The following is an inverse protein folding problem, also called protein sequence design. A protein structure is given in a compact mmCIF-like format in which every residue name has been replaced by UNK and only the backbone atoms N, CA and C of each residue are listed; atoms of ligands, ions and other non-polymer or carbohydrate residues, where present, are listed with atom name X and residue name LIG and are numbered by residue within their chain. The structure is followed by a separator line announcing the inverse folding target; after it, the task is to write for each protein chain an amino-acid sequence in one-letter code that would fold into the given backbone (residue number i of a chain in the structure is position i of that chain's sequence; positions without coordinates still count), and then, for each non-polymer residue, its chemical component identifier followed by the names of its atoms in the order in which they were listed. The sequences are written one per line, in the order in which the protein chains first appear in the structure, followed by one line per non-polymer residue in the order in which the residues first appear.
data_IF_888891040233
#
_entry.id   IF_888891040233
#
_cell.length_a   1.000
_cell.length_b   1.000
_cell.length_c   1.000
_cell.angle_alpha   90.00
_cell.angle_beta   90.00
_cell.angle_gamma   90.00
#
_symmetry.space_group_name_H-M   'P 1'
#
loop_
_entity.id
_entity.type
_entity.pdbx_description
1 polymer ?
#
# COMPACT_ATOMS: atom_id res chain seq x y z
N UNK A 1 -20.45 -22.17 9.89
CA UNK A 1 -21.97 -22.41 9.14
C UNK A 1 -23.00 -21.85 9.76
N UNK A 2 -24.22 -21.39 9.42
CA UNK A 2 -25.41 -21.78 9.84
C UNK A 2 -26.28 -23.02 9.64
N UNK A 3 -26.67 -23.64 10.84
CA UNK A 3 -26.85 -25.08 10.61
C UNK A 3 -28.35 -24.87 9.45
N UNK A 4 -28.51 -25.80 9.07
CA UNK A 4 -29.50 -26.50 7.97
C UNK A 4 -29.15 -25.30 6.59
N UNK A 5 -27.62 -24.41 6.56
CA UNK A 5 -27.40 -24.13 5.22
C UNK A 5 -26.17 -24.74 4.67
N UNK A 6 -26.32 -24.62 3.02
CA UNK A 6 -25.32 -25.02 2.03
C UNK A 6 -23.63 -25.51 2.63
N UNK A 7 -23.26 -24.15 3.32
CA UNK A 7 -21.75 -24.32 3.96
C UNK A 7 -21.97 -25.24 5.24
N UNK A 8 -22.69 -25.35 5.71
CA UNK A 8 -22.47 -26.28 6.80
C UNK A 8 -23.06 -27.68 6.72
N UNK A 9 -24.19 -27.84 6.15
CA UNK A 9 -24.43 -29.14 5.26
C UNK A 9 -23.58 -29.34 4.38
N UNK A 10 -22.36 -28.83 3.45
CA UNK A 10 -20.88 -29.18 2.80
C UNK A 10 -20.05 -29.77 4.02
N UNK A 11 -20.49 -29.87 4.91
CA UNK A 11 -18.92 -29.60 5.59
C UNK A 11 -18.37 -28.92 6.16
N UNK A 12 -18.38 -27.64 6.59
CA UNK A 12 -17.26 -26.61 5.88
C UNK A 12 -17.28 -26.26 7.72
N UNK A 13 -16.45 -26.14 8.16
CA UNK A 13 -15.67 -26.76 9.46
C UNK A 13 -15.60 -24.70 10.28
N UNK A 14 -15.52 -24.22 11.11
CA UNK A 14 -15.07 -22.81 11.73
C UNK A 14 -13.54 -22.93 11.42
N UNK A 15 -12.97 -21.56 11.35
CA UNK A 15 -11.95 -21.27 10.79
C UNK A 15 -10.98 -21.93 9.84
N UNK A 16 -11.54 -21.75 8.62
CA UNK A 16 -11.22 -22.13 7.45
C UNK A 16 -11.05 -20.78 6.59
N UNK A 17 -9.95 -20.94 5.47
CA UNK A 17 -9.79 -19.98 4.65
C UNK A 17 -9.72 -19.97 3.40
N UNK A 18 -11.11 -19.42 3.51
CA UNK A 18 -11.69 -19.12 1.81
C UNK A 18 -10.32 -18.46 0.99
N UNK A 19 -10.44 -19.24 -0.21
CA UNK A 19 -9.39 -18.50 -1.49
C UNK A 19 -10.40 -18.13 -2.72
N UNK A 20 -11.30 -19.03 -3.14
CA UNK A 20 -11.70 -19.08 -4.35
C UNK A 20 -13.49 -19.64 -4.17
N UNK A 21 -13.97 -18.78 -5.30
CA UNK A 21 -15.71 -19.64 -5.47
C UNK A 21 -15.83 -19.32 -7.14
N UNK A 22 -15.47 -20.61 -7.22
CA UNK A 22 -16.30 -20.63 -8.71
C UNK A 22 -15.24 -20.11 -9.81
N UNK A 23 -13.92 -20.23 -9.49
CA UNK A 23 -12.38 -19.89 -9.97
C UNK A 23 -12.44 -18.13 -9.50
N UNK A 24 -13.39 -17.66 -9.08
CA UNK A 24 -12.97 -16.15 -8.72
C UNK A 24 -11.65 -15.86 -7.16
N UNK A 25 -10.97 -15.52 -7.52
CA UNK A 25 -10.12 -14.95 -6.23
C UNK A 25 -10.79 -14.16 -5.19
N UNK A 26 -10.76 -14.64 -3.82
CA UNK A 26 -11.24 -14.33 -2.90
C UNK A 26 -10.14 -14.11 -1.75
N UNK A 27 -9.69 -12.57 -1.86
CA UNK A 27 -8.85 -12.07 -1.04
C UNK A 27 -9.63 -11.18 -0.16
N UNK A 28 -10.50 -10.75 0.14
CA UNK A 28 -11.07 -10.09 1.14
C UNK A 28 -12.59 -10.07 1.42
N UNK A 29 -13.19 -9.58 2.03
CA UNK A 29 -15.14 -9.22 2.24
C UNK A 29 -15.24 -8.74 0.93
N UNK A 30 -14.76 -7.68 0.39
CA UNK A 30 -15.58 -7.02 -1.20
C UNK A 30 -15.23 -8.34 -2.25
N UNK A 31 -14.22 -8.77 -2.13
CA UNK A 31 -14.16 -9.56 -3.05
C UNK A 31 -15.27 -11.16 -3.28
N UNK A 32 -15.14 -11.40 -1.96
CA UNK A 32 -16.54 -12.58 -1.26
C UNK A 32 -17.70 -11.65 -1.67
N UNK A 33 -18.04 -10.64 -1.51
CA UNK A 33 -19.72 -9.95 -1.36
C UNK A 33 -19.69 -9.78 -3.30
N UNK A 34 -18.73 -9.27 -3.41
CA UNK A 34 -18.42 -9.16 -5.56
C UNK A 34 -18.80 -10.33 -5.86
N UNK A 35 -18.25 -11.96 -5.40
CA UNK A 35 -18.29 -13.18 -5.94
C UNK A 35 -19.99 -13.65 -5.72
N UNK A 36 -19.98 -13.82 -4.69
CA UNK A 36 -21.74 -14.13 -4.14
C UNK A 36 -22.81 -12.92 -4.77
N UNK A 37 -22.26 -11.62 -4.81
CA UNK A 37 -23.47 -11.09 -5.90
C UNK A 37 -23.87 -11.39 -6.97
N UNK A 38 -23.13 -12.40 -8.15
CA UNK A 38 -22.96 -12.93 -8.71
C UNK A 38 -23.58 -14.28 -9.65
N UNK A 39 -23.72 -14.73 -8.20
CA UNK A 39 -24.51 -15.72 -7.88
C UNK A 39 -26.17 -15.96 -7.80
N UNK A 40 -26.56 -16.87 -8.18
CA UNK A 40 -27.88 -16.88 -7.80
C UNK A 40 -28.69 -18.15 -6.76
N UNK A 41 -29.54 -18.04 -6.30
CA UNK A 41 -30.40 -19.05 -5.17
C UNK A 41 -30.51 -20.35 -6.03
N UNK A 42 -29.90 -21.33 -5.64
CA UNK A 42 -30.21 -22.76 -6.37
C UNK A 42 -29.02 -23.20 -7.55
N UNK A 43 -28.31 -22.20 -8.06
CA UNK A 43 -27.08 -22.21 -8.17
C UNK A 43 -25.72 -23.42 -7.87
N UNK A 44 -25.50 -24.12 -8.36
CA UNK A 44 -24.21 -25.00 -7.68
C UNK A 44 -22.69 -24.17 -7.68
N UNK A 45 -22.12 -24.16 -6.55
CA UNK A 45 -20.68 -23.35 -6.69
C UNK A 45 -19.75 -24.68 -5.99
N UNK A 46 -18.52 -24.23 -6.48
CA UNK A 46 -17.19 -24.96 -6.34
C UNK A 46 -16.68 -23.75 -5.33
N UNK A 47 -16.24 -24.32 -3.69
CA UNK A 47 -15.38 -23.33 -2.99
C UNK A 47 -14.57 -24.09 -2.89
N UNK A 48 -13.66 -23.18 -2.90
CA UNK A 48 -11.93 -23.73 -2.49
C UNK A 48 -11.14 -22.94 -1.27
N UNK A 49 -10.66 -24.11 -0.32
CA UNK A 49 -10.39 -23.05 1.18
C UNK A 49 -9.56 -24.28 1.48
N UNK A 50 -9.02 -23.20 2.71
CA UNK A 50 -7.45 -23.99 3.18
C UNK A 50 -8.23 -24.65 4.57
N UNK A 51 -7.80 -25.75 5.02
CA UNK A 51 -8.02 -26.07 6.40
C UNK A 51 -7.03 -26.55 7.17
N UNK A 52 -6.85 -26.16 8.42
CA UNK A 52 -5.86 -26.54 8.99
C UNK A 52 -6.17 -27.70 10.11
N UNK A 53 -5.59 -28.76 9.18
CA UNK A 53 -5.35 -30.05 10.60
C UNK A 53 -3.93 -30.43 10.76
N UNK A 54 -3.65 -30.82 11.71
CA UNK A 54 -2.55 -31.62 12.07
C UNK A 54 -1.22 -30.94 11.76
N UNK A 55 -0.65 -29.73 12.09
CA UNK A 55 -0.01 -28.92 11.92
C UNK A 55 -0.12 -28.43 10.59
N UNK A 56 -0.72 -28.92 9.16
CA UNK A 56 -0.58 -27.89 8.21
C UNK A 56 -1.64 -27.56 7.07
N UNK A 57 -1.42 -26.31 7.03
CA UNK A 57 -2.87 -26.11 5.69
C UNK A 57 -3.00 -26.66 4.62
N UNK A 58 -4.36 -27.60 4.45
CA UNK A 58 -4.38 -28.88 3.60
C UNK A 58 -5.13 -27.59 2.56
N UNK A 59 -5.21 -28.09 1.25
CA UNK A 59 -6.21 -27.17 0.15
C UNK A 59 -7.46 -28.37 0.14
N UNK A 60 -8.51 -27.81 0.43
CA UNK A 60 -9.77 -28.46 0.06
C UNK A 60 -10.90 -27.58 -0.85
N UNK A 61 -11.45 -28.59 -1.81
CA UNK A 61 -12.80 -27.85 -2.19
C UNK A 61 -13.91 -29.15 -2.29
N UNK A 62 -15.26 -27.88 -2.44
CA UNK A 62 -16.42 -28.47 -1.92
C UNK A 62 -17.33 -27.87 -3.25
N UNK A 63 -18.51 -28.87 -3.27
CA UNK A 63 -19.21 -27.91 -4.04
C UNK A 63 -20.97 -27.87 -3.23
N UNK A 64 -21.47 -26.86 -3.24
CA UNK A 64 -22.84 -26.83 -2.66
C UNK A 64 -23.61 -26.29 -3.52
N UNK A 65 -25.50 -26.73 -3.44
CA UNK A 65 -25.85 -25.57 -4.10
C UNK A 65 -26.62 -24.56 -3.02
N UNK A 66 -26.40 -23.13 -3.62
CA UNK A 66 -27.24 -22.25 -2.85
C UNK A 66 -28.57 -21.69 -2.25
N UNK A 67 -28.76 -21.63 -0.58
CA UNK A 67 -29.88 -21.10 -0.84
C UNK A 67 -30.30 -20.07 -1.00
N UNK A 68 -31.77 -19.23 -0.85
CA UNK A 68 -32.00 -18.11 -1.41
C UNK A 68 -31.88 -16.61 -0.18
N UNK A 69 -31.08 -15.97 -0.50
CA UNK A 69 -30.91 -14.82 0.43
C UNK A 69 -31.60 -14.29 1.13
N UNK A 70 -33.03 -14.12 0.40
CA UNK A 70 -34.06 -13.42 0.81
C UNK A 70 -34.96 -14.53 1.97
N UNK A 71 -35.22 -15.46 1.69
CA UNK A 71 -35.60 -17.01 2.70
C UNK A 71 -34.85 -16.26 3.85
N UNK A 72 -33.34 -16.49 3.55
CA UNK A 72 -33.11 -16.05 5.02
C UNK A 72 -32.96 -15.33 6.06
N UNK A 73 -33.09 -14.04 5.04
CA UNK A 73 -33.13 -12.91 5.73
C UNK A 73 -34.45 -13.04 6.59
N UNK A 74 -35.80 -13.21 5.57
CA UNK A 74 -36.99 -13.04 5.92
C UNK A 74 -37.25 -13.92 7.21
N UNK A 75 -36.56 -14.93 7.35
CA UNK A 75 -36.59 -16.12 8.67
C UNK A 75 -36.10 -15.84 10.36
N UNK A 76 -34.74 -15.09 10.03
CA UNK A 76 -33.92 -14.42 10.67
C UNK A 76 -34.00 -13.09 11.02
N UNK A 77 -33.92 -12.32 10.13
CA UNK A 77 -33.57 -11.02 10.27
C UNK A 77 -34.38 -10.18 9.67
N UNK A 78 -35.86 -10.24 9.30
CA UNK A 78 -37.01 -9.83 8.80
C UNK A 78 -36.87 -8.14 8.75
N UNK A 79 -36.34 -7.61 9.92
CA UNK A 79 -35.66 -6.03 9.25
C UNK A 79 -34.82 -5.85 8.69
N UNK A 80 -33.83 -6.63 8.33
CA UNK A 80 -32.88 -5.90 7.45
C UNK A 80 -32.73 -6.73 5.93
N UNK A 81 -34.17 -7.76 6.00
CA UNK A 81 -34.45 -8.09 4.21
C UNK A 81 -34.60 -6.91 3.55
N UNK A 82 -33.87 -7.29 2.39
CA UNK A 82 -34.44 -6.59 0.82
C UNK A 82 -34.68 -7.17 -0.36
N UNK A 83 -35.53 -6.87 -0.92
CA UNK A 83 -36.25 -7.08 -1.67
C UNK A 83 -35.34 -7.64 -3.12
N UNK A 84 -33.75 -6.71 -2.79
CA UNK A 84 -32.53 -7.39 -3.60
C UNK A 84 -32.44 -8.60 -3.24
N UNK A 85 -32.63 -9.62 -2.52
CA UNK A 85 -32.26 -10.02 -1.70
C UNK A 85 -32.88 -11.47 -2.33
N UNK A 86 -33.82 -11.22 -3.08
CA UNK A 86 -34.50 -12.42 -4.04
C UNK A 86 -33.46 -13.05 -5.27
N UNK A 87 -33.83 -14.67 -4.99
CA UNK A 87 -33.77 -14.91 -5.72
C UNK A 87 -32.20 -15.32 -6.14
N UNK A 88 -31.22 -14.03 -4.83
CA UNK A 88 -29.86 -14.11 -4.55
C UNK A 88 -29.36 -15.55 -3.52
N UNK A 89 -27.76 -15.77 -4.66
CA UNK A 89 -27.43 -17.33 -3.67
C UNK A 89 -26.76 -16.57 -2.80
N UNK A 90 -27.25 -17.43 -1.34
CA UNK A 90 -26.57 -17.88 -0.45
C UNK A 90 -26.16 -18.44 0.64
N UNK A 91 -24.88 -18.55 1.03
CA UNK A 91 -23.69 -20.07 1.40
C UNK A 91 -23.96 -20.10 2.86
N UNK A 92 -24.53 -19.10 3.81
CA UNK A 92 -24.31 -20.01 4.98
C UNK A 92 -23.60 -19.42 6.03
N UNK A 93 -22.49 -18.73 5.61
CA UNK A 93 -20.91 -18.55 6.01
C UNK A 93 -20.93 -16.74 6.76
N UNK A 94 -20.22 -16.74 7.52
CA UNK A 94 -19.65 -15.36 8.37
C UNK A 94 -18.22 -15.04 7.82
N UNK A 95 -17.57 -14.40 7.19
CA UNK A 95 -16.72 -14.17 7.10
C UNK A 95 -15.99 -12.83 7.86
N UNK A 96 -14.71 -13.49 8.22
CA UNK A 96 -13.53 -12.19 8.93
C UNK A 96 -12.84 -11.84 8.42
N UNK A 97 -12.12 -10.87 8.39
CA UNK A 97 -10.92 -10.24 7.90
C UNK A 97 -9.94 -11.07 8.34
N UNK A 98 -8.91 -11.41 8.08
CA UNK A 98 -7.75 -12.00 9.25
C UNK A 98 -6.89 -10.69 8.86
N UNK A 99 -7.16 -9.61 8.25
CA UNK A 99 -6.08 -8.53 8.34
C UNK A 99 -4.76 -9.08 7.31
N UNK A 100 -4.38 -10.04 6.49
CA UNK A 100 -3.81 -11.15 5.85
C UNK A 100 -3.95 -10.27 4.51
N UNK A 101 -3.47 -9.45 3.84
CA UNK A 101 -3.43 -9.06 2.38
C UNK A 101 -2.31 -10.00 1.76
N UNK A 102 -2.68 -11.20 1.22
CA UNK A 102 -1.89 -11.97 -0.06
C UNK A 102 -1.01 -10.70 -0.67
N UNK A 103 0.00 -10.89 -0.85
CA UNK A 103 0.84 -9.79 -1.58
C UNK A 103 1.64 -10.96 -2.87
N UNK A 104 1.31 -10.34 -3.94
CA UNK A 104 2.49 -11.42 -4.87
C UNK A 104 4.01 -11.80 -4.40
N UNK A 105 4.50 -13.03 -4.51
CA UNK A 105 5.81 -13.00 -4.54
C UNK A 105 6.48 -12.04 -5.26
N UNK A 106 6.47 -12.20 -6.54
CA UNK A 106 7.23 -11.08 -7.03
C UNK A 106 6.73 -9.29 -6.97
N UNK A 107 6.13 -9.05 -6.08
CA UNK A 107 5.46 -7.63 -5.73
C UNK A 107 7.19 -6.55 -5.62
N UNK A 108 7.74 -7.39 -4.37
CA UNK A 108 9.06 -6.07 -4.19
C UNK A 108 10.12 -6.29 -5.03
N UNK A 109 10.46 -7.88 -5.86
CA UNK A 109 11.30 -7.87 -6.91
C UNK A 109 11.37 -6.86 -7.29
N UNK A 110 10.45 -6.86 -8.29
CA UNK A 110 9.98 -6.19 -9.25
C UNK A 110 9.92 -4.41 -8.96
N UNK A 111 9.57 -4.34 -7.87
CA UNK A 111 9.81 -2.48 -7.68
C UNK A 111 11.21 -2.26 -7.30
N UNK A 112 12.13 -2.88 -6.85
CA UNK A 112 13.22 -3.06 -6.50
C UNK A 112 14.54 -2.83 -7.72
N UNK A 113 13.75 -3.79 -8.68
CA UNK A 113 14.53 -4.31 -9.96
C UNK A 113 14.45 -3.10 -10.82
N UNK A 114 13.38 -2.38 -10.69
CA UNK A 114 12.70 -1.48 -11.76
C UNK A 114 12.34 -0.03 -10.69
N UNK A 115 13.17 0.62 -9.66
CA UNK A 115 12.63 2.04 -9.66
C UNK A 115 12.08 2.98 -10.53
N UNK A 116 12.54 2.64 -11.20
CA UNK A 116 12.56 3.99 -12.56
C UNK A 116 11.11 3.56 -13.37
N UNK A 117 10.28 2.54 -13.15
CA UNK A 117 9.27 2.30 -13.83
C UNK A 117 8.12 2.75 -13.85
N UNK A 118 7.97 3.39 -12.63
CA UNK A 118 6.76 4.35 -12.04
C UNK A 118 7.29 5.04 -10.80
N UNK A 119 6.74 6.35 -11.34
CA UNK A 119 6.62 7.35 -9.61
C UNK A 119 6.54 6.59 -8.36
N UNK A 120 5.26 5.47 -8.43
CA UNK A 120 5.41 4.63 -6.89
C UNK A 120 6.32 3.87 -7.12
N UNK A 121 6.59 3.44 -7.70
CA UNK A 121 8.21 2.15 -7.58
C UNK A 121 9.33 3.25 -7.11
N UNK A 122 9.35 4.69 -7.73
CA UNK A 122 10.65 5.32 -7.17
C UNK A 122 10.68 5.53 -6.29
N UNK A 123 9.50 6.71 -5.64
CA UNK A 123 9.11 7.02 -4.13
C UNK A 123 8.82 5.79 -2.89
N UNK A 124 8.60 4.44 -3.73
CA UNK A 124 9.10 3.39 -2.61
C UNK A 124 10.45 2.87 -2.55
N UNK A 125 11.06 2.90 -3.16
CA UNK A 125 12.28 2.97 -3.45
C UNK A 125 13.61 3.96 -2.47
N UNK A 126 12.62 4.65 -2.59
CA UNK A 126 13.00 5.97 -1.73
C UNK A 126 13.16 6.00 -0.65
N UNK A 127 11.74 5.48 0.31
CA UNK A 127 11.18 5.22 1.37
C UNK A 127 11.36 4.27 2.29
N UNK A 128 12.19 2.99 1.32
CA UNK A 128 12.89 2.20 2.15
C UNK A 128 13.06 2.05 3.65
N UNK A 129 13.86 3.48 3.86
CA UNK A 129 14.53 2.77 5.24
C UNK A 129 13.70 3.31 6.12
N UNK A 130 12.45 4.19 5.68
CA UNK A 130 11.02 4.50 6.53
C UNK A 130 10.33 3.81 6.47
N UNK A 131 10.19 2.80 5.51
CA UNK A 131 9.40 1.57 5.24
C UNK A 131 9.72 0.24 6.39
N UNK A 132 10.92 0.60 7.26
CA UNK A 132 11.95 -0.97 7.54
C UNK A 132 11.95 -2.03 6.22
N UNK A 133 12.48 -1.55 5.44
CA UNK A 133 12.49 -2.77 4.18
C UNK A 133 14.38 -2.05 3.94
N UNK A 134 14.81 -1.81 4.50
CA UNK A 134 16.71 -1.23 4.17
C UNK A 134 17.67 -1.28 5.55
N UNK A 135 17.83 -2.47 5.74
CA UNK A 135 18.48 -3.55 5.24
C UNK A 135 17.17 -4.57 4.45
N UNK A 136 17.41 -4.90 3.40
CA UNK A 136 15.94 -5.89 3.12
C UNK A 136 15.89 -6.52 4.20
N UNK A 137 14.68 -7.08 4.79
CA UNK A 137 14.39 -7.52 6.00
C UNK A 137 14.89 -9.13 5.91
N UNK A 138 15.80 -10.08 6.83
CA UNK A 138 15.87 -11.87 6.42
C UNK A 138 14.92 -12.50 6.64
N UNK A 139 13.79 -12.45 6.94
CA UNK A 139 12.69 -12.94 6.94
C UNK A 139 12.34 -12.81 5.25
N UNK A 140 11.82 -11.89 4.37
CA UNK A 140 12.00 -11.57 3.36
C UNK A 140 13.66 -12.81 1.98
N UNK A 141 14.33 -11.88 2.92
CA UNK A 141 15.25 -12.16 1.58
C UNK A 141 15.46 -14.06 1.75
N UNK A 142 14.99 -14.83 2.58
CA UNK A 142 14.85 -16.44 2.51
C UNK A 142 13.88 -16.54 1.63
N UNK A 143 13.13 -16.20 1.19
CA UNK A 143 11.54 -16.18 0.15
C UNK A 143 12.32 -16.06 -1.46
N UNK A 144 13.61 -15.44 -1.25
CA UNK A 144 13.84 -15.30 -2.96
C UNK A 144 14.94 -15.87 -3.65
N UNK A 145 15.11 -16.12 -4.61
CA UNK A 145 16.14 -16.64 -5.26
C UNK A 145 17.26 -15.51 -6.10
N UNK A 146 18.18 -15.17 -5.52
CA UNK A 146 19.16 -14.30 -6.35
C UNK A 146 19.90 -15.00 -7.12
N UNK A 147 20.63 -14.31 -8.15
CA UNK A 147 21.54 -14.41 -9.35
C UNK A 147 23.21 -14.62 -8.78
N UNK A 148 23.19 -14.41 -7.63
CA UNK A 148 24.78 -14.39 -6.66
C UNK A 148 24.25 -15.23 -5.77
N UNK A 149 25.22 -15.82 -4.84
CA UNK A 149 25.44 -15.84 -3.38
C UNK A 149 24.78 -15.26 -2.81
N UNK A 150 23.72 -15.60 -1.68
CA UNK A 150 22.85 -14.88 -1.38
C UNK A 150 23.87 -13.85 -0.11
N UNK A 151 24.89 -14.48 0.35
CA UNK A 151 25.66 -13.74 1.25
C UNK A 151 26.47 -13.29 0.89
N UNK A 152 26.97 -12.79 -0.83
CA UNK A 152 26.70 -11.54 -1.36
C UNK A 152 26.26 -10.93 -1.94
N UNK A 153 24.76 -11.20 -2.46
CA UNK A 153 23.75 -10.54 -3.50
C UNK A 153 23.60 -9.18 -2.69
N UNK A 154 23.23 -9.91 -1.04
CA UNK A 154 22.56 -9.03 0.02
C UNK A 154 23.13 -7.91 0.13
N UNK A 155 24.29 -8.22 0.86
CA UNK A 155 25.57 -6.85 1.24
C UNK A 155 25.61 -5.79 -0.31
N UNK A 156 25.95 -6.56 -0.99
CA UNK A 156 26.26 -5.68 -2.34
C UNK A 156 25.06 -5.04 -2.85
N UNK A 157 23.61 -5.11 -2.84
CA UNK A 157 22.78 -4.49 -3.18
C UNK A 157 22.18 -3.79 -1.97
N UNK A 158 22.47 -3.98 -0.66
CA UNK A 158 22.58 -2.56 0.33
C UNK A 158 22.82 -1.76 0.16
N UNK A 159 24.65 -2.38 -0.28
CA UNK A 159 25.78 -0.95 -0.12
C UNK A 159 25.42 -0.30 -1.54
N UNK A 160 24.95 -0.40 -3.02
CA UNK A 160 24.38 0.44 -3.77
C UNK A 160 23.25 0.95 -3.93
N UNK A 161 22.06 0.38 -3.05
CA UNK A 161 20.65 1.43 -2.47
C UNK A 161 21.56 2.36 -1.77
N UNK A 162 22.14 2.17 -0.62
CA UNK A 162 22.88 3.49 0.37
C UNK A 162 23.32 4.20 -0.87
N UNK A 163 24.56 3.76 -1.69
CA UNK A 163 25.14 4.59 -2.38
C UNK A 163 24.09 5.36 -3.09
N UNK A 164 23.04 5.11 -3.77
CA UNK A 164 22.52 5.88 -4.40
C UNK A 164 21.40 6.70 -3.64
N UNK A 165 21.02 6.09 -2.58
CA UNK A 165 20.21 6.86 -1.25
C UNK A 165 20.99 8.37 -0.71
N UNK A 166 22.06 7.81 -0.68
CA UNK A 166 23.21 9.21 0.26
C UNK A 166 22.95 9.75 -0.93
N UNK A 167 23.62 9.56 -2.18
CA UNK A 167 23.58 10.85 -3.30
C UNK A 167 22.64 11.75 -3.68
N UNK A 168 21.24 10.44 -3.07
CA UNK A 168 19.78 11.50 -3.88
C UNK A 168 19.43 12.07 -2.62
N UNK A 169 20.19 11.81 -1.54
CA UNK A 169 19.26 13.19 -0.21
C UNK A 169 20.38 14.02 -0.26
N UNK A 170 21.45 13.91 -0.72
CA UNK A 170 23.10 15.18 -0.74
C UNK A 170 22.56 16.33 -1.91
N UNK A 171 21.89 15.03 -2.95
CA UNK A 171 21.43 16.24 -4.40
C UNK A 171 20.08 17.10 -4.05
N UNK A 172 19.24 16.53 -3.46
CA UNK A 172 17.86 16.82 -2.57
C UNK A 172 18.43 17.99 -1.47
N UNK A 173 19.15 17.97 -0.67
CA UNK A 173 19.41 18.82 0.09
C UNK A 173 19.82 20.05 -0.42
N UNK A 174 20.90 19.99 -1.25
CA UNK A 174 21.52 20.87 -2.13
C UNK A 174 20.63 21.84 -3.15
N UNK A 175 19.70 21.27 -3.72
CA UNK A 175 18.49 22.20 -4.25
C UNK A 175 17.61 22.55 -3.58
N UNK A 176 17.50 22.32 -2.52
CA UNK A 176 16.60 23.28 -1.58
C UNK A 176 16.78 24.84 -1.74
N UNK A 177 15.38 25.32 -2.27
CA UNK A 177 15.25 26.73 -2.36
C UNK A 177 15.78 27.97 -1.09
N UNK A 178 16.97 27.88 0.10
CA UNK A 178 17.70 28.46 0.62
C UNK A 178 19.16 28.40 0.74
N UNK A 179 19.69 29.82 0.90
CA UNK A 179 20.66 30.37 0.98
C UNK A 179 21.62 30.25 2.58
N UNK A 180 22.58 29.29 2.30
CA UNK A 180 23.37 29.67 1.07
C UNK A 180 23.51 28.13 -0.07
N UNK A 181 22.72 27.45 0.11
CA UNK A 181 22.88 26.17 -0.74
C UNK A 181 22.97 26.87 -1.87
N UNK A 182 23.35 25.79 -3.05
CA UNK A 182 23.51 26.03 -4.56
C UNK A 182 22.02 26.51 -4.99
N UNK A 183 21.16 25.30 -4.73
CA UNK A 183 19.58 25.53 -4.77
C UNK A 183 18.94 26.89 -4.37
N UNK A 184 19.44 27.66 -3.90
CA UNK A 184 18.75 28.52 -3.27
C UNK A 184 19.07 29.91 -4.14
N UNK A 185 20.41 29.92 -4.68
CA UNK A 185 21.19 30.99 -5.99
C UNK A 185 20.23 30.55 -7.14
N UNK A 186 19.96 29.15 -7.29
CA UNK A 186 19.32 28.45 -8.79
C UNK A 186 17.95 29.32 -8.75
N UNK A 187 17.11 28.53 -7.64
CA UNK A 187 15.68 29.14 -7.17
C UNK A 187 16.09 30.92 -7.06
N UNK A 188 16.81 31.49 -6.82
CA UNK A 188 16.93 33.21 -7.24
C UNK A 188 16.78 33.30 -8.27
N UNK A 189 17.28 32.70 -9.26
CA UNK A 189 17.77 33.11 -10.21
C UNK A 189 16.28 32.93 -11.72
N UNK A 190 15.29 31.54 -10.95
CA UNK A 190 14.61 31.28 -11.56
C UNK A 190 12.96 32.00 -11.30
N UNK A 191 13.02 32.92 -10.09
CA UNK A 191 12.48 33.86 -9.84
C UNK A 191 12.84 34.93 -10.45
N UNK A 192 13.80 35.27 -10.49
CA UNK A 192 14.37 36.46 -11.66
C UNK A 192 13.96 36.26 -12.51
N UNK A 193 13.91 35.43 -13.24
CA UNK A 193 12.98 35.07 -14.96
C UNK A 193 12.10 34.52 -14.66
N UNK A 194 11.15 34.64 -13.84
CA UNK A 194 9.77 34.32 -13.86
C UNK A 194 9.15 35.66 -13.86
N UNK A 195 9.85 36.64 -13.12
CA UNK A 195 9.40 38.35 -12.18
C UNK A 195 9.46 38.74 -13.29
N UNK A 196 10.74 38.53 -14.36
CA UNK A 196 11.25 39.74 -15.69
C UNK A 196 9.98 39.44 -16.85
N UNK A 197 9.64 37.85 -17.00
CA UNK A 197 8.55 37.45 -17.81
C UNK A 197 7.34 38.23 -17.78
N UNK A 198 6.76 38.13 -16.27
CA UNK A 198 5.77 38.94 -16.07
C UNK A 198 5.78 40.49 -16.17
N UNK A 199 6.68 40.90 -15.47
CA UNK A 199 6.68 42.10 -15.43
C UNK A 199 7.71 42.94 -16.49
N UNK A 200 7.18 42.56 -17.72
CA UNK A 200 8.24 42.90 -19.15
C UNK A 200 8.70 44.74 -19.26
N UNK A 201 8.44 45.47 -18.32
CA UNK A 201 8.89 46.80 -17.88
C UNK A 201 9.60 47.01 -16.45
N UNK A 202 9.52 45.62 -15.92
CA UNK A 202 10.07 46.37 -14.54
C UNK A 202 11.73 46.67 -14.64
N UNK A 203 11.79 47.72 -13.65
CA UNK A 203 13.36 47.68 -13.58
C UNK A 203 13.92 46.77 -12.94
N UNK A 204 15.77 46.26 -13.35
CA UNK A 204 15.94 45.36 -13.25
C UNK A 204 16.42 45.13 -11.40
N UNK A 205 16.53 46.12 -10.85
CA UNK A 205 16.72 46.46 -9.22
C UNK A 205 15.67 46.00 -8.37
N UNK A 206 14.15 45.98 -9.33
CA UNK A 206 12.71 45.86 -8.48
C UNK A 206 12.90 44.18 -8.62
N UNK A 207 13.39 43.59 -9.76
CA UNK A 207 13.11 42.26 -10.09
C UNK A 207 14.18 41.33 -9.04
N UNK A 208 15.78 42.03 -8.98
CA UNK A 208 16.38 41.51 -8.03
C UNK A 208 15.99 41.95 -6.63
N UNK A 209 15.32 42.30 -6.19
CA UNK A 209 14.85 43.11 -4.80
C UNK A 209 13.73 41.53 -4.00
N UNK A 210 12.60 41.80 -5.92
CA UNK A 210 11.42 40.68 -5.36
C UNK A 210 12.03 38.97 -5.18
N UNK A 211 13.28 39.17 -5.90
CA UNK A 211 13.31 37.43 -6.29
C UNK A 211 14.48 37.31 -5.13
N UNK A 212 15.39 38.56 -4.55
CA UNK A 212 15.84 37.98 -3.01
C UNK A 212 15.00 37.98 -2.21
N UNK A 213 14.07 38.38 -1.74
CA UNK A 213 13.18 38.48 -0.79
C UNK A 213 12.24 37.14 -0.82
N UNK A 214 12.16 36.88 -1.67
CA UNK A 214 11.20 35.52 -2.20
C UNK A 214 11.83 34.03 -1.45
N UNK A 215 13.16 34.35 -1.74
CA UNK A 215 14.53 33.70 -1.79
C UNK A 215 14.83 33.52 0.07
N UNK A 216 15.03 34.66 0.48
CA UNK A 216 15.05 34.59 1.55
C UNK A 216 13.84 34.07 2.45
N UNK A 217 12.57 34.78 1.98
CA UNK A 217 11.40 33.86 2.53
C UNK A 217 11.60 32.41 2.64
N UNK A 218 12.04 31.71 1.47
CA UNK A 218 11.66 30.57 1.62
C UNK A 218 13.30 29.73 1.93
N UNK A 219 14.15 30.36 2.27
CA UNK A 219 15.13 29.93 3.21
C UNK A 219 14.77 30.04 4.78
N UNK A 220 14.44 30.88 4.92
CA UNK A 220 13.92 31.02 6.48
C UNK A 220 12.50 30.05 6.71
N UNK A 221 11.68 29.54 5.70
CA UNK A 221 10.90 28.71 5.88
C UNK A 221 11.33 27.01 6.01
N UNK A 222 12.32 27.18 4.79
CA UNK A 222 13.49 25.65 4.93
C UNK A 222 14.20 25.52 6.44
N UNK A 223 14.54 26.86 6.61
CA UNK A 223 15.66 26.77 8.28
C UNK A 223 14.32 26.51 9.28
N UNK A 224 12.92 26.87 8.97
CA UNK A 224 12.20 26.77 10.36
C UNK A 224 11.65 25.31 10.28
N UNK A 225 11.54 24.56 9.46
CA UNK A 225 10.77 23.37 9.04
C UNK A 225 12.25 22.11 9.58
N UNK A 226 13.52 22.81 9.47
CA UNK A 226 14.65 21.91 9.90
C UNK A 226 14.59 22.00 10.96
N UNK A 227 14.55 23.52 12.01
CA UNK A 227 14.98 23.40 13.19
C UNK A 227 13.54 22.62 13.80
N UNK A 228 11.92 22.86 13.61
CA UNK A 228 11.03 22.37 13.96
C UNK A 228 10.83 20.47 13.79
N UNK A 229 11.87 20.02 13.13
CA UNK A 229 11.78 18.39 12.75
C UNK A 229 12.99 18.44 14.23
N UNK A 230 13.60 18.84 14.54
CA UNK A 230 14.54 18.79 15.99
C UNK A 230 13.83 18.96 16.89
N UNK A 231 13.36 20.19 17.20
CA UNK A 231 12.65 20.67 18.82
C UNK A 231 11.45 20.16 18.66
N UNK A 232 10.74 19.73 17.50
CA UNK A 232 9.34 19.64 18.47
C UNK A 232 9.34 18.44 18.53
N UNK A 233 10.07 16.92 18.37
CA UNK A 233 10.26 15.99 18.89
C UNK A 233 10.39 15.83 20.44
N UNK A 234 11.44 16.61 20.97
CA UNK A 234 12.44 17.32 21.76
C UNK A 234 11.34 17.50 22.97
N UNK A 235 11.04 18.72 23.15
CA UNK A 235 9.64 19.18 23.26
C UNK A 235 8.61 18.69 23.72
N UNK A 236 7.97 17.39 23.12
CA UNK A 236 7.08 16.85 23.47
C UNK A 236 7.38 15.61 23.86
N UNK A 237 8.62 14.97 24.10
CA UNK A 237 9.14 13.96 24.89
C UNK A 237 9.72 14.92 26.40
N UNK A 238 9.73 16.06 26.85
CA UNK A 238 10.28 16.56 28.07
C UNK A 238 8.75 17.49 28.69
N UNK A 239 7.28 17.35 28.03
CA UNK A 239 6.18 17.07 28.27
C UNK A 239 5.25 15.95 28.76
N UNK A 240 5.62 15.15 28.22
CA UNK A 240 4.89 13.68 28.63
C UNK A 240 5.76 13.04 29.57
#
# INVERSE_FOLDING_TARGET
GVKGYPAYEAGMKSVEVLYSINGTEINNGSTFFLAMNKTAAGENVVVEYYRYENGTFENRSVSMVLADKYEYYEKYHANKNDEEFRGKGFIGLSTINMGINPIPADYYPHRLAHPLSSTKNFFFYVALPFAGLSPFPDGFTAIYSTPLPSSIFWPLANTFYWLFWLNFAIGTFNVLPAVPLDGGYIFKDGIASITRKIGRKMKEEKVDRISSSVTTIFSVIVLLAILAMLVIPRIRALLA
#
